data_IF_425546795925
#
_entry.id   IF_425546795925
#
_cell.length_a   1.000
_cell.length_b   1.000
_cell.length_c   1.000
_cell.angle_alpha   90.00
_cell.angle_beta   90.00
_cell.angle_gamma   90.00
#
_symmetry.space_group_name_H-M   'P 1'
#
loop_
_entity.id
_entity.type
_entity.pdbx_description
1 polymer ?
#
# COMPACT_ATOMS: atom_id res chain seq x y z
N UNK A 1 10.97 -3.34 -18.20
CA UNK A 1 10.31 -2.43 -18.17
C UNK A 1 9.65 -1.84 -16.99
N UNK A 2 9.86 -0.26 -16.61
CA UNK A 2 9.73 0.19 -15.06
C UNK A 2 8.32 -0.58 -14.07
N UNK A 3 9.14 -0.48 -12.79
CA UNK A 3 7.47 -1.18 -11.76
C UNK A 3 6.60 0.18 -12.12
N UNK A 4 5.29 -0.75 -11.39
CA UNK A 4 4.63 0.30 -11.26
C UNK A 4 4.66 1.90 -10.07
N UNK A 5 5.62 1.39 -9.02
CA UNK A 5 5.12 1.89 -7.95
C UNK A 5 6.87 1.78 -7.63
N UNK A 6 6.89 1.96 -6.45
CA UNK A 6 8.36 1.84 -4.91
C UNK A 6 7.75 1.74 -3.67
N UNK A 7 8.28 1.07 -3.32
CA UNK A 7 8.05 1.26 -1.61
C UNK A 7 8.85 1.67 -1.18
N UNK A 8 8.39 2.55 -0.23
CA UNK A 8 9.15 3.19 1.18
C UNK A 8 8.72 3.07 2.35
N UNK A 9 9.67 2.13 3.27
CA UNK A 9 9.19 1.78 4.80
C UNK A 9 8.55 2.63 5.25
N UNK A 10 7.44 3.06 5.59
CA UNK A 10 7.51 4.49 6.71
C UNK A 10 8.37 4.22 8.22
N UNK A 11 8.69 5.00 8.55
CA UNK A 11 9.38 5.17 9.91
C UNK A 11 8.42 5.04 11.21
N UNK A 12 7.62 6.73 11.03
CA UNK A 12 6.66 6.61 11.79
C UNK A 12 5.91 7.16 10.79
N UNK A 13 4.26 6.12 10.83
CA UNK A 13 3.14 6.34 10.51
C UNK A 13 2.07 5.78 11.23
N UNK A 14 0.90 6.95 11.40
CA UNK A 14 -0.13 6.57 12.12
C UNK A 14 -1.58 6.87 11.80
N UNK A 15 -2.16 5.57 11.83
CA UNK A 15 -3.67 5.69 11.22
C UNK A 15 -4.57 6.17 12.12
N UNK A 16 -4.97 7.44 12.69
CA UNK A 16 -6.10 7.87 13.20
C UNK A 16 -7.65 7.82 12.75
N UNK A 17 -7.97 7.23 12.07
CA UNK A 17 -9.62 6.55 11.67
C UNK A 17 -10.23 5.77 13.08
N UNK A 18 -9.97 5.51 13.82
CA UNK A 18 -10.65 5.82 15.59
C UNK A 18 -10.56 6.85 16.43
N UNK A 19 -10.08 7.90 15.91
CA UNK A 19 -9.80 9.27 16.84
C UNK A 19 -10.85 9.62 16.19
N UNK A 20 -11.50 9.63 15.06
CA UNK A 20 -12.59 10.55 14.41
C UNK A 20 -13.54 10.09 14.94
N UNK A 21 -14.49 12.08 15.46
CA UNK A 21 -15.63 11.50 16.19
C UNK A 21 -16.91 11.61 15.40
N UNK A 22 -16.39 11.37 14.10
CA UNK A 22 -17.77 11.61 12.90
C UNK A 22 -18.47 10.34 13.09
N UNK A 23 -18.45 9.63 14.12
CA UNK A 23 -19.22 7.80 14.02
C UNK A 23 -19.10 6.84 12.99
N UNK A 24 -18.20 7.52 11.88
CA UNK A 24 -18.36 6.57 10.80
C UNK A 24 -16.46 5.83 11.28
N UNK A 25 -17.01 4.60 10.51
CA UNK A 25 -15.66 3.44 10.70
C UNK A 25 -14.74 3.86 10.02
N UNK A 26 -15.07 3.95 8.79
CA UNK A 26 -14.18 4.60 7.57
C UNK A 26 -14.52 3.79 6.55
N UNK A 27 -13.69 3.86 5.59
CA UNK A 27 -14.47 2.78 3.76
C UNK A 27 -13.92 1.25 4.04
N UNK A 28 -13.19 1.06 4.99
CA UNK A 28 -12.38 -0.52 4.14
C UNK A 28 -13.31 -1.21 5.34
N UNK A 29 -13.76 -0.63 6.02
CA UNK A 29 -14.58 -1.39 7.01
C UNK A 29 -16.02 -1.98 6.68
N UNK A 30 -16.36 -1.67 5.14
CA UNK A 30 -17.42 -1.89 4.53
C UNK A 30 -17.31 -3.48 3.86
N UNK A 31 -17.92 -4.46 4.11
CA UNK A 31 -17.63 -6.25 4.19
C UNK A 31 -17.23 -6.26 2.32
N UNK A 32 -17.86 -5.38 1.58
CA UNK A 32 -17.79 -5.77 -0.18
C UNK A 32 -16.71 -4.61 -0.69
N UNK A 33 -15.53 -4.13 0.36
CA UNK A 33 -14.57 -2.98 -0.29
C UNK A 33 -13.39 -3.82 -0.69
N UNK A 34 -13.08 -4.72 -0.26
CA UNK A 34 -11.75 -5.98 -0.66
C UNK A 34 -12.29 -6.23 -1.86
N UNK A 35 -13.52 -6.95 -1.67
CA UNK A 35 -14.11 -7.48 -2.81
C UNK A 35 -14.27 -6.48 -4.30
N UNK A 36 -14.87 -5.31 -4.23
CA UNK A 36 -14.81 -3.97 -5.21
C UNK A 36 -13.41 -3.56 -5.62
N UNK A 37 -12.74 -3.89 -4.74
CA UNK A 37 -10.94 -4.01 -5.45
C UNK A 37 -10.75 -4.75 -6.46
N UNK A 38 -11.05 -6.13 -5.97
CA UNK A 38 -10.33 -6.93 -6.66
C UNK A 38 -11.41 -7.23 -7.93
N UNK A 39 -13.07 -6.54 -8.16
CA UNK A 39 -13.40 -6.26 -9.25
C UNK A 39 -13.57 -5.22 -10.31
N UNK A 40 -12.42 -4.03 -9.50
CA UNK A 40 -12.02 -2.86 -10.23
C UNK A 40 -10.75 -3.17 -10.85
N UNK A 41 -9.89 -4.36 -10.33
CA UNK A 41 -8.54 -4.60 -11.15
C UNK A 41 -9.36 -5.12 -12.63
N UNK A 42 -9.91 -6.19 -12.28
CA UNK A 42 -10.87 -6.70 -13.36
C UNK A 42 -11.24 -6.29 -14.40
N UNK A 43 -11.93 -4.91 -13.77
CA UNK A 43 -12.72 -3.71 -15.44
C UNK A 43 -11.53 -3.41 -15.56
N UNK A 44 -10.60 -2.47 -14.83
CA UNK A 44 -9.86 -2.20 -15.43
C UNK A 44 -8.98 -2.89 -16.79
N UNK A 45 -8.28 -4.28 -16.28
CA UNK A 45 -7.72 -5.22 -17.24
C UNK A 45 -8.39 -4.72 -18.79
N UNK A 46 -10.19 -5.13 -18.72
CA UNK A 46 -10.96 -5.12 -19.73
C UNK A 46 -10.79 -4.10 -20.64
N UNK A 47 -10.98 -2.70 -19.22
CA UNK A 47 -11.20 -1.94 -20.51
C UNK A 47 -9.72 -1.12 -20.56
N UNK A 48 -8.92 -1.22 -20.33
CA UNK A 48 -7.16 -1.18 -21.21
C UNK A 48 -6.70 -2.32 -22.29
N UNK A 49 -8.10 -2.91 -21.93
CA UNK A 49 -7.08 -4.51 -22.87
C UNK A 49 -5.90 -5.26 -22.66
N UNK A 50 -5.21 -5.58 -21.33
CA UNK A 50 -4.56 -5.82 -20.85
C UNK A 50 -3.94 -5.72 -19.17
N UNK A 51 -3.13 -6.31 -18.55
CA UNK A 51 -2.90 -6.15 -17.05
C UNK A 51 -1.41 -5.08 -17.03
N UNK A 52 -1.46 -3.83 -17.24
CA UNK A 52 -0.14 -2.81 -17.46
C UNK A 52 0.31 -3.40 -16.14
N UNK A 53 -0.39 -3.39 -14.65
CA UNK A 53 0.63 -3.58 -13.16
C UNK A 53 2.10 -4.79 -13.48
N UNK A 54 2.86 -4.46 -13.21
CA UNK A 54 4.26 -5.23 -12.74
C UNK A 54 4.82 -5.15 -11.78
N UNK A 55 4.89 -6.83 -10.90
CA UNK A 55 5.30 -7.26 -9.61
C UNK A 55 6.66 -6.00 -9.55
N UNK A 56 7.44 -5.67 -8.63
CA UNK A 56 8.59 -5.06 -7.54
C UNK A 56 8.62 -5.93 -6.13
N UNK A 57 9.90 -6.57 -6.17
CA UNK A 57 9.97 -6.81 -4.41
C UNK A 57 10.85 -5.77 -3.94
N UNK A 58 11.04 -4.55 -4.56
CA UNK A 58 12.52 -3.32 -3.70
C UNK A 58 11.31 -2.68 -2.61
N UNK A 59 12.03 -2.53 -1.70
CA UNK A 59 11.77 -1.39 -0.36
C UNK A 59 12.35 -0.88 -0.24
N UNK A 60 12.82 0.61 -0.09
CA UNK A 60 13.68 1.59 0.24
C UNK A 60 14.02 1.89 1.64
N UNK A 61 14.60 1.50 2.25
CA UNK A 61 14.78 2.17 3.63
C UNK A 61 15.55 3.26 3.90
N UNK A 62 15.22 4.27 4.66
CA UNK A 62 16.45 5.30 5.18
C UNK A 62 17.87 4.64 5.86
N UNK A 63 18.97 4.44 5.11
CA UNK A 63 20.28 4.01 5.68
C UNK A 63 20.39 4.86 7.00
N UNK A 64 20.66 4.03 8.15
CA UNK A 64 21.37 4.58 9.54
C UNK A 64 19.49 4.83 10.13
N UNK A 65 18.40 4.79 10.19
CA UNK A 65 17.36 5.07 10.86
C UNK A 65 15.95 4.08 10.08
N UNK A 66 14.97 3.51 11.81
CA UNK A 66 15.59 4.37 12.72
C UNK A 66 16.73 4.14 13.83
N UNK A 67 16.77 2.88 13.86
CA UNK A 67 17.81 2.52 14.70
C UNK A 67 19.24 2.59 14.15
N UNK A 68 19.92 3.28 14.93
CA UNK A 68 21.73 3.03 14.45
C UNK A 68 21.62 1.86 14.19
N UNK A 69 22.65 1.75 12.72
CA UNK A 69 23.11 0.59 12.46
C UNK A 69 21.82 -0.73 11.76
N UNK A 70 21.33 -0.15 11.02
CA UNK A 70 20.03 -0.63 10.87
C UNK A 70 20.50 -1.58 9.59
N UNK A 71 21.50 -0.81 8.93
CA UNK A 71 22.08 -1.65 7.67
C UNK A 71 23.48 -3.05 8.33
N UNK A 72 23.36 -3.29 9.58
CA UNK A 72 23.87 -3.85 9.87
C UNK A 72 22.90 -5.43 10.10
N UNK A 73 23.40 -6.55 9.56
CA UNK A 73 22.55 -7.64 9.98
C UNK A 73 23.39 -8.60 11.33
N UNK A 74 22.10 -8.83 11.89
CA UNK A 74 22.28 -9.03 13.02
C UNK A 74 23.34 -10.52 13.08
#
# INVERSE_FOLDING_TARGET
GRASGVLVKPTDMRNLEKEAGSGYTGMWHRTEHLLQRSYCLNRLAEIYGRMPLKYSSIMISQFGFPSYANHKSK
#
